data_IF_933320433118
#
_entry.id   IF_933320433118
#
_cell.length_a   1.000
_cell.length_b   1.000
_cell.length_c   1.000
_cell.angle_alpha   90.00
_cell.angle_beta   90.00
_cell.angle_gamma   90.00
#
_symmetry.space_group_name_H-M   'P 1'
#
loop_
_entity.id
_entity.type
_entity.pdbx_description
1 polymer ?
#
# COMPACT_ATOMS: atom_id res chain seq x y z
N UNK A 1 -2.25 2.52 -17.50
CA UNK A 1 -1.70 2.46 -15.79
C UNK A 1 -0.30 2.93 -15.21
N UNK A 2 0.19 3.09 -14.42
CA UNK A 2 1.70 3.47 -14.29
C UNK A 2 2.05 2.16 -13.59
N UNK A 3 2.99 1.08 -14.31
CA UNK A 3 3.66 0.28 -13.89
C UNK A 3 4.08 0.38 -12.63
N UNK A 4 3.92 -0.71 -11.40
CA UNK A 4 4.41 -0.50 -9.97
C UNK A 4 5.83 -1.11 -9.75
N UNK A 5 7.07 -1.54 -10.16
CA UNK A 5 7.90 -1.83 -10.75
C UNK A 5 9.12 -1.03 -10.08
N UNK A 6 10.30 -1.96 -9.32
CA UNK A 6 11.87 -1.47 -9.46
C UNK A 6 12.17 -0.34 -10.32
N UNK A 7 12.54 -0.87 -11.60
CA UNK A 7 12.58 0.41 -12.36
C UNK A 7 11.66 1.57 -12.71
N UNK A 8 10.58 1.18 -12.83
CA UNK A 8 9.36 2.87 -12.76
C UNK A 8 10.03 3.50 -11.41
N UNK A 9 9.83 2.44 -10.38
CA UNK A 9 10.08 3.57 -9.02
C UNK A 9 11.48 4.17 -8.97
N UNK A 10 12.90 3.44 -9.80
CA UNK A 10 14.18 4.41 -9.70
C UNK A 10 13.85 5.71 -10.56
N UNK A 11 13.14 5.52 -12.13
CA UNK A 11 12.78 6.49 -12.55
C UNK A 11 12.27 7.98 -12.10
N UNK A 12 10.83 7.28 -10.77
CA UNK A 12 10.37 8.00 -10.56
C UNK A 12 11.37 9.08 -9.16
N UNK A 13 12.33 8.23 -8.77
CA UNK A 13 13.08 8.73 -7.78
C UNK A 13 14.20 9.50 -8.14
N UNK A 14 14.57 9.44 -9.11
CA UNK A 14 15.78 9.79 -9.89
C UNK A 14 14.98 11.67 -10.47
N UNK A 15 13.95 11.52 -10.87
CA UNK A 15 12.86 12.49 -11.37
C UNK A 15 12.13 13.35 -10.40
N UNK A 16 12.33 12.83 -9.04
CA UNK A 16 11.14 13.40 -8.20
C UNK A 16 10.92 15.34 -7.88
N UNK A 17 12.28 15.93 -8.44
CA UNK A 17 11.62 17.06 -8.42
C UNK A 17 11.06 17.75 -9.87
N UNK A 18 10.83 17.09 -10.28
CA UNK A 18 10.04 17.90 -11.92
C UNK A 18 9.02 17.26 -11.89
N UNK A 19 8.12 16.31 -11.09
CA UNK A 19 7.30 15.88 -11.34
C UNK A 19 6.16 16.92 -10.99
N UNK A 20 4.69 16.68 -11.61
CA UNK A 20 3.81 17.38 -11.59
C UNK A 20 2.43 17.01 -10.45
N UNK A 21 1.71 17.83 -10.04
CA UNK A 21 0.67 17.08 -8.74
C UNK A 21 0.43 15.74 -8.53
N UNK A 22 0.16 15.73 -10.46
CA UNK A 22 -1.25 14.57 -10.69
C UNK A 22 -0.15 13.28 -9.96
N UNK A 23 1.37 13.03 -10.71
CA UNK A 23 1.88 12.73 -11.19
C UNK A 23 2.55 12.10 -9.24
N UNK A 24 2.36 13.16 -8.43
CA UNK A 24 3.03 13.08 -7.08
C UNK A 24 1.70 12.05 -6.58
N UNK A 25 0.18 12.60 -6.69
CA UNK A 25 -0.69 11.93 -6.17
C UNK A 25 -0.87 10.78 -6.26
N UNK A 26 -0.61 10.38 -7.70
CA UNK A 26 -0.23 8.67 -8.09
C UNK A 26 0.50 7.87 -7.47
N UNK A 27 1.93 8.49 -7.04
CA UNK A 27 2.99 8.15 -6.50
C UNK A 27 2.62 7.58 -5.32
N UNK A 28 2.01 8.65 -4.49
CA UNK A 28 1.53 8.57 -3.07
C UNK A 28 0.54 7.17 -2.98
N UNK A 29 -0.55 7.27 -4.13
CA UNK A 29 -1.39 6.33 -3.94
C UNK A 29 -0.62 4.81 -4.08
N UNK A 30 0.32 4.53 -4.90
CA UNK A 30 1.12 3.44 -5.06
C UNK A 30 1.44 3.02 -3.73
N UNK A 31 2.65 4.15 -2.67
CA UNK A 31 3.33 3.72 -1.93
C UNK A 31 2.06 3.27 -1.17
N UNK A 32 0.98 3.81 -0.77
CA UNK A 32 -0.19 3.23 0.31
C UNK A 32 -0.43 2.18 0.00
N UNK A 33 -0.99 1.69 -1.33
CA UNK A 33 -1.26 0.64 -2.06
C UNK A 33 -0.52 -0.86 -1.40
N UNK A 34 1.05 -0.32 -2.16
CA UNK A 34 1.88 -1.00 -2.04
C UNK A 34 1.98 -1.47 -0.08
N UNK A 35 2.05 -0.41 1.00
CA UNK A 35 1.96 -1.07 1.72
C UNK A 35 0.49 -1.47 2.52
N UNK A 36 -0.68 -0.94 2.13
CA UNK A 36 -1.74 -1.77 2.23
C UNK A 36 -1.47 -3.52 1.74
N UNK A 37 -1.32 -3.93 1.11
CA UNK A 37 -1.33 -5.13 0.45
C UNK A 37 -0.38 -5.98 1.42
N UNK A 38 0.76 -5.29 1.89
CA UNK A 38 1.56 -5.72 3.08
C UNK A 38 1.11 -6.22 4.43
N UNK A 39 0.26 -5.13 4.49
CA UNK A 39 -0.47 -5.22 6.33
C UNK A 39 -1.62 -6.13 5.99
N UNK A 40 -2.67 -6.62 4.55
CA UNK A 40 -3.49 -7.23 4.69
C UNK A 40 -2.70 -8.79 4.67
N UNK A 41 -1.54 -9.21 4.92
CA UNK A 41 -1.06 -10.09 4.62
C UNK A 41 -1.59 -10.78 3.78
N UNK A 42 -2.31 -10.61 2.54
CA UNK A 42 -3.12 -11.32 1.53
C UNK A 42 -1.55 -11.94 0.56
N UNK A 43 -0.28 -11.50 0.54
CA UNK A 43 1.07 -12.00 0.14
C UNK A 43 1.38 -13.08 0.58
N UNK A 44 0.15 -13.22 1.84
CA UNK A 44 1.07 -14.59 2.35
C UNK A 44 -0.35 -15.91 2.44
N UNK A 45 -1.21 -15.64 1.70
CA UNK A 45 -2.55 -16.24 1.47
C UNK A 45 -2.59 -16.79 0.42
N UNK A 46 -1.35 -16.99 -1.16
CA UNK A 46 -1.29 -16.84 -2.38
C UNK A 46 -0.40 -17.83 -2.15
N UNK A 47 -0.76 -18.84 -3.64
CA UNK A 47 0.12 -20.02 -3.99
C UNK A 47 1.62 -19.75 -4.28
N UNK A 48 1.94 -18.65 -4.65
CA UNK A 48 3.28 -18.08 -4.85
C UNK A 48 3.45 -16.68 -3.57
N UNK A 49 2.95 -16.89 -2.54
CA UNK A 49 3.91 -16.56 -1.16
C UNK A 49 5.39 -15.98 -1.33
N UNK A 50 6.10 -17.07 -1.70
CA UNK A 50 7.44 -16.56 -1.88
C UNK A 50 7.83 -15.64 -3.05
N UNK A 51 7.23 -15.96 -3.87
CA UNK A 51 8.06 -15.24 -5.24
C UNK A 51 6.87 -13.51 -4.80
N UNK A 52 5.94 -13.46 -3.89
CA UNK A 52 5.21 -11.74 -3.83
C UNK A 52 5.89 -11.60 -2.72
N UNK A 53 6.80 -12.03 -1.83
CA UNK A 53 7.44 -12.06 -1.10
C UNK A 53 8.69 -11.23 -1.66
N UNK A 54 9.47 -11.67 -2.32
CA UNK A 54 10.66 -11.55 -3.33
C UNK A 54 10.07 -10.15 -3.99
N UNK A 55 9.07 -9.87 -4.78
CA UNK A 55 8.90 -9.04 -5.31
C UNK A 55 8.50 -7.61 -4.28
N UNK A 56 7.91 -7.72 -2.83
CA UNK A 56 8.06 -6.84 -1.98
C UNK A 56 9.25 -6.35 -1.46
N UNK A 57 10.08 -7.34 -1.06
CA UNK A 57 11.84 -6.79 -0.37
C UNK A 57 12.29 -6.02 -1.85
N UNK A 58 11.95 -6.33 -3.06
CA UNK A 58 12.91 -5.54 -4.16
C UNK A 58 11.98 -4.37 -3.96
N UNK A 59 10.67 -4.21 -3.85
CA UNK A 59 10.05 -2.54 -4.06
C UNK A 59 10.18 -2.11 -2.74
N UNK A 60 10.59 -2.78 -1.51
CA UNK A 60 11.09 -2.02 -0.67
C UNK A 60 11.63 -0.57 -0.04
N UNK A 61 12.90 -0.59 -0.89
CA UNK A 61 14.03 0.30 -0.73
C UNK A 61 13.27 1.88 -1.49
N UNK A 62 12.84 1.10 -2.64
CA UNK A 62 12.42 2.30 -3.71
C UNK A 62 11.07 2.74 -2.96
N UNK A 63 10.53 1.87 -2.39
CA UNK A 63 8.89 2.52 -1.50
C UNK A 63 9.34 3.56 -0.32
N UNK A 64 10.34 3.15 0.32
CA UNK A 64 10.67 3.96 1.40
C UNK A 64 11.30 4.90 1.10
N UNK A 65 11.85 5.57 -0.51
CA UNK A 65 12.66 6.08 -0.59
C UNK A 65 11.69 7.61 -0.73
N UNK A 66 10.72 6.62 -1.65
CA UNK A 66 9.53 7.46 -2.28
C UNK A 66 8.75 7.57 -1.26
N UNK A 67 8.78 7.04 -0.48
CA UNK A 67 7.67 8.24 0.89
C UNK A 67 8.34 9.24 1.68
N UNK A 68 9.83 9.17 1.96
CA UNK A 68 10.47 9.91 2.63
C UNK A 68 10.68 11.49 1.83
N UNK A 69 10.51 11.27 0.24
CA UNK A 69 10.76 12.04 -0.79
C UNK A 69 9.17 13.01 -0.43
N UNK A 70 8.18 11.66 -0.40
CA UNK A 70 6.73 12.53 -0.76
C UNK A 70 6.50 12.96 0.87
N UNK A 71 7.32 13.30 2.02
CA UNK A 71 7.59 14.20 3.42
C UNK A 71 6.64 12.83 4.31
N UNK A 72 6.44 11.72 3.71
CA UNK A 72 5.64 10.56 4.52
C UNK A 72 6.71 9.46 5.27
N UNK A 73 7.60 9.49 6.08
CA UNK A 73 8.77 8.85 6.44
C UNK A 73 8.30 7.54 7.12
N UNK A 74 6.97 8.15 7.82
CA UNK A 74 6.45 6.80 8.49
C UNK A 74 5.74 5.91 8.20
N UNK A 75 5.78 6.01 6.17
CA UNK A 75 4.99 5.07 5.65
C UNK A 75 6.23 4.30 5.19
N UNK A 76 7.83 4.95 5.06
CA UNK A 76 8.77 3.57 5.03
C UNK A 76 9.10 3.01 6.33
N UNK A 77 8.87 3.21 7.15
CA UNK A 77 9.36 2.86 8.82
C UNK A 77 7.79 1.76 8.90
N UNK A 78 6.77 1.66 8.31
CA UNK A 78 5.61 0.63 8.19
C UNK A 78 6.19 -0.31 7.12
N UNK A 79 6.52 0.04 6.47
CA UNK A 79 6.90 -0.74 5.32
C UNK A 79 7.86 -1.84 5.44
N UNK A 80 8.98 -1.25 6.20
CA UNK A 80 9.66 -2.44 6.36
C UNK A 80 9.51 -2.61 7.73
N UNK A 81 9.10 -2.48 8.73
CA UNK A 81 8.15 -3.88 9.91
C UNK A 81 7.04 -4.48 8.80
N UNK A 82 6.33 -4.32 8.18
CA UNK A 82 5.65 -5.13 7.21
C UNK A 82 6.58 -6.22 6.84
N UNK A 83 7.62 -5.57 5.58
CA UNK A 83 7.96 -6.86 5.24
C UNK A 83 8.88 -8.00 6.16
N UNK A 84 9.60 -7.21 6.95
CA UNK A 84 9.80 -8.00 8.17
C UNK A 84 9.23 -9.45 8.71
N UNK A 85 8.10 -8.62 9.41
CA UNK A 85 6.78 -9.42 9.90
C UNK A 85 6.60 -10.67 8.64
N UNK A 86 6.21 -10.09 7.19
CA UNK A 86 5.50 -11.48 6.41
C UNK A 86 7.32 -12.10 6.24
N UNK A 87 8.50 -11.78 5.51
CA UNK A 87 9.30 -12.45 5.93
C UNK A 87 9.40 -13.59 7.37
N UNK A 88 8.57 -13.75 8.25
CA UNK A 88 9.07 -14.40 9.45
C UNK A 88 7.80 -15.08 9.32
N UNK A 89 6.59 -14.40 9.03
CA UNK A 89 5.32 -15.07 9.22
C UNK A 89 5.41 -16.93 8.25
N UNK A 90 5.32 -17.92 8.77
CA UNK A 90 5.29 -19.25 8.53
C UNK A 90 3.49 -19.51 8.00
N UNK A 91 3.32 -19.65 7.12
CA UNK A 91 1.47 -20.08 6.51
C UNK A 91 1.50 -21.53 6.44
N UNK A 92 0.85 -22.35 7.19
CA UNK A 92 0.90 -23.53 7.26
C UNK A 92 0.83 -24.19 5.88
N UNK A 93 0.97 -25.49 5.21
CA UNK A 93 1.18 -25.45 3.76
C UNK A 93 -0.52 -25.85 3.19
N UNK A 94 -1.51 -26.10 4.15
CA UNK A 94 -2.78 -26.20 4.10
C UNK A 94 -3.27 -25.05 3.81
N UNK A 95 -2.97 -23.69 4.03
CA UNK A 95 -3.57 -22.32 3.89
C UNK A 95 -2.62 -21.76 2.63
N UNK A 96 -1.67 -22.30 2.20
CA UNK A 96 -0.96 -21.65 1.11
C UNK A 96 -1.88 -22.29 0.21
N UNK A 97 -2.15 -21.43 -0.98
CA UNK A 97 -3.13 -21.99 -1.53
C UNK A 97 -2.51 -22.16 -2.88
N UNK A 98 -2.78 -23.78 -3.31
CA UNK A 98 -1.40 -24.46 -4.14
C UNK A 98 -2.27 -24.24 -5.50
N UNK A 99 -3.67 -24.41 -5.53
CA UNK A 99 -4.29 -24.19 -6.69
C UNK A 99 -5.33 -22.61 -6.97
N UNK A 100 -4.93 -22.12 -7.72
CA UNK A 100 -5.91 -20.80 -8.25
C UNK A 100 -7.06 -21.20 -8.38
N UNK A 101 -8.30 -21.86 -8.54
CA UNK A 101 -9.34 -22.36 -8.46
C UNK A 101 -9.98 -22.73 -7.04
N UNK A 102 -9.66 -23.17 -6.13
CA UNK A 102 -10.45 -23.53 -5.27
C UNK A 102 -10.12 -22.90 -3.96
N UNK A 103 -11.40 -22.06 -3.80
CA UNK A 103 -11.93 -21.53 -2.44
C UNK A 103 -12.85 -20.27 -2.71
N UNK A 104 -13.85 -20.76 -2.86
CA UNK A 104 -15.01 -19.68 -2.63
C UNK A 104 -15.48 -19.45 -1.26
N UNK A 105 -14.35 -19.91 -0.52
CA UNK A 105 -14.95 -19.35 1.39
C UNK A 105 -13.41 -19.22 1.88
N UNK A 106 -12.99 -17.91 1.70
CA UNK A 106 -11.70 -17.61 2.73
C UNK A 106 -12.28 -17.57 4.34
N UNK A 107 -11.90 -18.75 5.22
CA UNK A 107 -12.10 -18.60 6.27
C UNK A 107 -11.19 -17.56 6.82
N UNK A 108 -11.69 -16.33 7.37
CA UNK A 108 -11.11 -15.34 7.95
C UNK A 108 -11.06 -15.92 9.68
N UNK A 109 -9.90 -15.71 10.26
CA UNK A 109 -10.28 -16.03 11.44
C UNK A 109 -10.45 -14.36 12.51
N UNK A 110 -11.85 -14.01 13.65
CA UNK A 110 -12.17 -13.18 13.37
C UNK A 110 -11.26 -12.02 14.11
N UNK A 111 -10.23 -12.39 14.44
CA UNK A 111 -9.03 -11.86 15.14
C UNK A 111 -8.15 -10.78 14.17
N UNK A 112 -8.65 -10.82 12.97
CA UNK A 112 -7.42 -9.83 11.52
C UNK A 112 -8.77 -8.98 10.96
N UNK A 113 -9.39 -8.44 12.21
CA UNK A 113 -10.55 -6.87 12.27
C UNK A 113 -8.84 -5.84 12.99
N UNK A 114 -7.47 -6.36 11.56
CA UNK A 114 -7.09 -4.98 11.35
C UNK A 114 -8.11 -3.71 11.47
N UNK A 115 -8.51 -2.91 11.85
CA UNK A 115 -8.66 -1.77 12.35
C UNK A 115 -7.85 -0.86 11.27
N UNK A 116 -8.13 -0.31 10.39
CA UNK A 116 -7.41 0.29 8.87
C UNK A 116 -6.31 1.62 9.95
N UNK A 117 -4.98 1.33 10.26
CA UNK A 117 -4.43 2.23 10.72
C UNK A 117 -4.82 3.60 11.13
N UNK A 118 -4.85 4.15 11.84
CA UNK A 118 -5.88 5.62 11.38
C UNK A 118 -4.86 6.57 10.80
N UNK A 119 -3.42 6.30 10.85
CA UNK A 119 -2.49 7.43 10.16
C UNK A 119 -2.75 6.91 8.63
N UNK A 120 -3.10 5.72 8.03
CA UNK A 120 -3.04 5.72 6.69
C UNK A 120 -3.97 6.70 6.15
N UNK A 121 -5.46 6.44 6.73
CA UNK A 121 -6.68 7.34 6.53
C UNK A 121 -5.99 8.70 6.77
N UNK A 122 -5.16 9.05 7.87
CA UNK A 122 -5.09 10.60 8.01
C UNK A 122 -4.11 10.94 6.78
N UNK A 123 -3.63 10.27 6.07
CA UNK A 123 -2.67 10.65 5.37
C UNK A 123 -2.67 10.89 4.13
N UNK A 124 -3.45 9.57 3.34
CA UNK A 124 -4.37 9.92 2.59
C UNK A 124 -5.77 11.18 2.18
N UNK A 125 -6.07 11.22 3.36
CA UNK A 125 -6.98 12.64 3.74
C UNK A 125 -6.44 14.23 3.85
N UNK A 126 -4.94 14.06 4.10
CA UNK A 126 -4.05 14.92 4.06
C UNK A 126 -3.22 15.66 2.66
N UNK A 127 -3.27 14.12 2.11
CA UNK A 127 -2.32 14.10 0.94
C UNK A 127 -3.49 14.15 -0.61
N UNK A 128 -4.40 13.94 -0.45
CA UNK A 128 -5.45 13.70 -1.85
C UNK A 128 -6.22 15.51 -1.65
N UNK A 129 -5.58 15.96 -0.41
CA UNK A 129 -6.69 17.40 -0.07
C UNK A 129 -8.55 17.46 -0.04
N UNK A 130 -8.55 16.12 0.05
CA UNK A 130 -10.12 15.79 0.18
C UNK A 130 -10.98 16.94 1.11
N UNK A 131 -10.15 16.89 2.46
CA UNK A 131 -10.92 18.00 3.48
C UNK A 131 -11.59 19.16 3.25
N UNK A 132 -10.65 20.47 1.42
CA UNK A 132 -11.55 21.15 1.06
C UNK A 132 -12.60 20.63 0.27
N UNK A 133 -12.86 19.66 -0.81
CA UNK A 133 -13.63 19.23 -1.37
C UNK A 133 -14.86 18.32 -1.11
N UNK A 134 -14.92 18.34 0.37
CA UNK A 134 -15.59 17.44 1.26
C UNK A 134 -16.71 18.69 1.78
N UNK A 135 -15.64 19.95 2.21
CA UNK A 135 -16.51 20.96 2.49
C UNK A 135 -17.20 21.82 1.40
N UNK A 136 -16.62 22.03 0.45
CA UNK A 136 -17.23 22.45 -1.17
C UNK A 136 -19.09 22.13 -0.91
N UNK A 137 -18.32 20.58 -1.07
CA UNK A 137 -19.97 19.56 -0.98
C UNK A 137 -20.63 19.59 -0.11
N UNK A 138 -20.25 20.01 0.73
CA UNK A 138 -21.75 20.40 2.19
C UNK A 138 -22.02 21.79 2.09
N UNK A 139 -21.36 22.63 1.52
CA UNK A 139 -21.72 23.45 1.88
C UNK A 139 -22.52 24.20 0.39
N UNK A 140 -22.59 23.71 -0.80
CA UNK A 140 -23.60 23.52 -1.81
C UNK A 140 -24.82 23.42 -2.05
N UNK A 141 -24.93 22.40 -0.54
CA UNK A 141 -26.20 21.66 -0.37
C UNK A 141 -26.89 22.38 0.58
N UNK A 142 -26.66 23.59 0.96
CA UNK A 142 -27.33 24.69 2.11
C UNK A 142 -27.85 25.59 1.46
N UNK A 143 -27.80 26.39 0.04
CA UNK A 143 -28.10 27.12 -0.21
C UNK A 143 -29.49 26.67 -1.70
N UNK A 144 -30.33 25.60 -2.02
CA UNK A 144 -31.37 25.71 -2.74
C UNK A 144 -32.46 24.90 -1.80
#
# INVERSE_FOLDING_TARGET
>A
TLPWNEQTAADLIARFDELDQTTYQTILLRVVDHIDHLLDGGLMYSAHSGARLEEAQVMLEPTVTLAEKLGYPELGVEARALTESSARMKVPPPLQNQDKRKFSRLVAPRTHQIAPIPKLRQILWRGLGIRKAIRSLFQSGKNS
#
